data_IF_208605337496
#
_entry.id   IF_208605337496
#
_cell.length_a   1.000
_cell.length_b   1.000
_cell.length_c   1.000
_cell.angle_alpha   90.00
_cell.angle_beta   90.00
_cell.angle_gamma   90.00
#
_symmetry.space_group_name_H-M   'P 1'
#
loop_
_entity.id
_entity.type
_entity.pdbx_description
1 polymer ?
#
# COMPACT_ATOMS: atom_id res chain seq x y z
N UNK A 1 10.35 -26.64 27.43
CA UNK A 1 8.64 -25.92 27.56
C UNK A 1 8.81 -24.46 27.74
N UNK A 2 8.35 -24.16 26.79
CA UNK A 2 8.26 -22.89 26.45
C UNK A 2 7.68 -22.12 27.80
N UNK A 3 7.97 -20.43 28.58
CA UNK A 3 7.12 -20.32 29.32
C UNK A 3 5.97 -19.86 29.19
N UNK A 4 4.88 -20.18 30.04
CA UNK A 4 3.86 -19.62 29.94
C UNK A 4 3.14 -18.45 29.78
N UNK A 5 4.16 -17.20 30.45
CA UNK A 5 3.78 -16.20 30.59
C UNK A 5 4.31 -15.75 28.85
N UNK A 6 5.36 -16.17 28.23
CA UNK A 6 5.44 -15.79 26.91
C UNK A 6 4.55 -16.36 26.04
N UNK A 7 3.99 -17.84 26.42
CA UNK A 7 2.72 -18.18 25.37
C UNK A 7 1.69 -16.94 25.58
N UNK A 8 1.16 -16.62 27.12
CA UNK A 8 0.40 -15.41 27.35
C UNK A 8 0.58 -13.94 26.23
N UNK A 9 2.06 -13.39 26.07
CA UNK A 9 2.44 -12.34 25.68
C UNK A 9 2.04 -12.59 24.70
N UNK A 10 2.09 -13.78 23.49
CA UNK A 10 1.93 -14.35 22.28
C UNK A 10 0.51 -14.20 21.78
N UNK A 11 -0.54 -14.71 22.90
CA UNK A 11 -1.89 -14.48 22.31
C UNK A 11 -2.29 -13.23 22.55
N UNK A 12 -1.55 -12.31 23.91
CA UNK A 12 -1.90 -10.89 23.40
C UNK A 12 -1.53 -10.18 22.23
N UNK A 13 -1.00 -10.76 21.74
CA UNK A 13 -0.24 -10.07 20.35
C UNK A 13 -0.80 -10.20 19.39
N UNK A 14 -1.13 -11.52 19.13
CA UNK A 14 -1.72 -12.40 18.58
C UNK A 14 -3.09 -12.11 18.32
N UNK A 15 -4.11 -11.68 19.14
CA UNK A 15 -5.30 -10.92 19.38
C UNK A 15 -5.43 -9.57 19.27
N UNK A 16 -4.37 -8.60 18.93
CA UNK A 16 -3.94 -7.49 18.90
C UNK A 16 -4.24 -6.56 19.78
N UNK A 17 -3.92 -6.80 21.30
CA UNK A 17 -3.98 -6.29 22.40
C UNK A 17 -2.80 -5.51 22.50
N UNK A 18 -1.35 -6.34 22.58
CA UNK A 18 -0.33 -5.45 22.26
C UNK A 18 0.15 -5.14 21.32
N UNK A 19 1.12 -4.40 20.80
CA UNK A 19 1.99 -3.92 19.93
C UNK A 19 2.89 -5.15 19.58
N UNK A 20 3.51 -5.52 18.60
CA UNK A 20 5.26 -6.41 18.34
C UNK A 20 6.20 -5.57 19.07
N UNK A 21 6.26 -3.95 19.56
CA UNK A 21 7.34 -3.50 20.61
C UNK A 21 6.81 -4.24 21.71
N UNK A 22 5.73 -3.69 22.20
CA UNK A 22 5.36 -4.48 23.30
C UNK A 22 5.59 -5.86 23.62
N UNK A 23 5.33 -6.85 23.30
CA UNK A 23 5.33 -8.20 23.02
C UNK A 23 7.30 -8.19 23.05
N UNK A 24 7.98 -7.78 22.09
CA UNK A 24 9.47 -8.08 22.16
C UNK A 24 9.86 -7.60 23.48
N UNK A 25 9.56 -6.10 23.99
CA UNK A 25 9.92 -5.68 25.31
C UNK A 25 9.74 -6.53 26.16
N UNK A 26 8.50 -7.06 26.47
CA UNK A 26 7.62 -8.28 27.54
C UNK A 26 8.74 -9.59 27.54
N UNK A 27 8.57 -10.34 26.31
CA UNK A 27 9.60 -11.22 25.86
C UNK A 27 10.96 -11.67 25.83
N UNK A 28 11.67 -9.96 25.62
CA UNK A 28 13.04 -10.16 26.40
C UNK A 28 13.68 -9.85 27.87
N UNK A 29 12.82 -9.03 28.45
CA UNK A 29 12.28 -9.27 29.98
C UNK A 29 12.27 -10.69 30.45
N UNK A 30 11.58 -11.50 29.51
CA UNK A 30 11.52 -12.77 30.32
C UNK A 30 12.36 -13.65 29.71
N UNK A 31 13.29 -13.65 29.27
CA UNK A 31 14.75 -13.82 28.99
C UNK A 31 14.62 -14.93 27.53
N UNK A 32 13.90 -14.41 26.84
CA UNK A 32 13.31 -14.79 25.22
C UNK A 32 14.82 -14.31 24.19
N UNK A 33 15.60 -15.74 23.79
CA UNK A 33 16.33 -15.22 22.99
C UNK A 33 16.10 -14.06 21.58
N UNK A 34 16.59 -13.55 20.99
CA UNK A 34 16.20 -13.28 19.55
C UNK A 34 15.79 -14.16 18.74
N UNK A 35 16.17 -15.49 18.73
CA UNK A 35 15.94 -16.65 17.54
C UNK A 35 14.66 -16.99 17.64
N UNK A 36 13.94 -17.14 19.07
CA UNK A 36 13.51 -17.39 19.64
C UNK A 36 11.97 -16.28 19.49
N UNK A 37 12.24 -15.32 19.53
CA UNK A 37 11.27 -14.09 18.67
C UNK A 37 11.05 -14.48 18.08
N UNK A 38 12.22 -14.38 17.31
CA UNK A 38 11.71 -14.21 15.50
C UNK A 38 10.85 -15.36 14.87
N UNK A 39 10.68 -16.79 15.68
CA UNK A 39 9.72 -17.58 15.65
C UNK A 39 8.63 -17.16 15.96
N UNK A 40 8.21 -16.96 17.32
CA UNK A 40 6.86 -16.18 17.20
C UNK A 40 6.49 -14.94 16.45
N UNK A 41 6.92 -14.08 16.19
CA UNK A 41 6.96 -13.25 15.10
C UNK A 41 6.35 -13.74 13.91
N UNK A 42 7.10 -14.62 13.40
CA UNK A 42 6.74 -15.15 12.16
C UNK A 42 5.57 -16.33 12.37
N UNK A 43 5.05 -16.49 13.43
CA UNK A 43 3.88 -17.32 13.81
C UNK A 43 2.52 -16.31 14.02
N UNK A 44 2.88 -15.30 13.76
CA UNK A 44 1.31 -13.82 14.20
C UNK A 44 0.84 -14.41 13.02
N UNK A 45 -0.36 -14.42 13.24
CA UNK A 45 -1.54 -14.50 12.63
C UNK A 45 -1.21 -13.27 11.22
N UNK A 46 -1.25 -12.96 10.37
CA UNK A 46 -0.88 -12.09 8.98
C UNK A 46 -2.09 -11.23 9.29
N UNK A 47 -3.50 -11.49 9.96
CA UNK A 47 -4.16 -10.78 10.34
C UNK A 47 -4.43 -9.42 11.09
N UNK A 48 -3.08 -9.94 12.28
CA UNK A 48 -2.80 -8.29 12.50
C UNK A 48 -1.37 -7.31 11.75
N UNK A 49 -1.72 -7.83 10.47
CA UNK A 49 -1.53 -7.25 9.36
C UNK A 49 -2.59 -6.50 8.39
N UNK A 50 -3.41 -6.97 8.83
CA UNK A 50 -4.05 -6.66 8.07
C UNK A 50 -4.94 -5.25 8.85
N UNK A 51 -3.69 -4.17 8.54
CA UNK A 51 -3.86 -2.59 8.63
C UNK A 51 -5.16 -2.75 7.46
N UNK A 52 -6.14 -1.96 7.46
CA UNK A 52 -6.66 -1.67 6.40
C UNK A 52 -6.25 -0.25 6.02
N UNK A 53 -6.19 0.07 4.55
CA UNK A 53 -5.14 1.28 4.69
C UNK A 53 -5.82 2.14 4.36
N UNK A 54 -5.78 3.34 5.63
CA UNK A 54 -6.46 4.51 5.71
C UNK A 54 -7.35 5.20 4.75
N UNK A 55 -8.61 4.94 4.71
CA UNK A 55 -9.20 5.98 3.72
C UNK A 55 -8.54 7.51 3.36
N UNK A 56 -7.82 8.09 2.53
CA UNK A 56 -7.68 9.13 2.61
C UNK A 56 -8.00 10.16 1.64
N UNK A 57 -9.17 9.61 0.92
CA UNK A 57 -10.52 10.08 0.54
C UNK A 57 -11.82 9.70 0.70
N UNK A 58 -12.73 10.93 0.68
CA UNK A 58 -14.13 10.55 0.73
C UNK A 58 -14.97 9.67 -0.83
N UNK A 59 -15.50 8.74 -0.96
CA UNK A 59 -16.00 8.74 -2.49
C UNK A 59 -17.49 9.63 -2.71
N UNK A 60 -17.44 10.40 -4.34
CA UNK A 60 -18.18 11.16 -4.07
C UNK A 60 -19.40 10.77 -4.36
N UNK A 61 -20.51 11.44 -4.59
CA UNK A 61 -21.79 11.24 -4.91
C UNK A 61 -22.76 12.05 -6.11
N UNK A 62 -23.44 11.42 -6.86
CA UNK A 62 -24.81 12.45 -7.83
C UNK A 62 -23.34 13.44 -8.47
N UNK A 63 -23.91 14.88 -8.52
CA UNK A 63 -23.40 15.41 -9.69
C UNK A 63 -21.93 16.17 -8.63
N UNK A 64 -21.97 15.70 -7.62
CA UNK A 64 -20.65 16.58 -6.97
C UNK A 64 -19.41 15.30 -7.30
N UNK A 65 -19.73 14.41 -8.27
CA UNK A 65 -18.72 13.83 -8.97
C UNK A 65 -18.47 14.60 -10.30
N UNK A 66 -17.45 15.67 -10.12
CA UNK A 66 -16.91 16.67 -11.34
C UNK A 66 -16.46 16.05 -12.28
N UNK A 67 -15.67 14.70 -12.19
CA UNK A 67 -14.72 14.11 -13.26
C UNK A 67 -15.73 12.80 -13.64
N UNK A 68 -17.34 12.40 -13.32
CA UNK A 68 -17.80 11.46 -13.70
C UNK A 68 -17.97 11.23 -15.55
N UNK A 69 -17.39 10.07 -15.71
CA UNK A 69 -17.31 9.76 -17.05
C UNK A 69 -16.06 10.06 -17.89
N UNK A 70 -15.09 11.24 -17.10
CA UNK A 70 -13.89 11.04 -17.78
C UNK A 70 -12.94 9.82 -17.66
N UNK A 71 -12.31 9.39 -18.59
CA UNK A 71 -11.09 8.48 -18.64
C UNK A 71 -9.92 9.11 -18.83
N UNK A 72 -9.00 9.17 -17.77
CA UNK A 72 -7.43 9.76 -17.67
C UNK A 72 -6.54 8.50 -17.73
N UNK A 73 -5.88 8.88 -18.58
CA UNK A 73 -4.55 8.04 -19.05
C UNK A 73 -3.54 8.55 -18.41
N UNK A 74 -3.00 7.96 -17.97
CA UNK A 74 -1.46 8.20 -16.59
C UNK A 74 -0.34 7.57 -16.91
N UNK A 75 0.78 7.82 -17.63
CA UNK A 75 2.09 6.95 -17.46
C UNK A 75 2.63 6.32 -16.06
N UNK A 76 3.01 5.52 -15.62
CA UNK A 76 3.76 5.76 -14.69
C UNK A 76 4.85 4.27 -14.52
N UNK A 77 5.93 4.40 -14.26
CA UNK A 77 7.03 3.09 -14.17
C UNK A 77 6.63 2.14 -13.46
N UNK A 78 6.57 0.50 -14.20
CA UNK A 78 6.29 -0.31 -13.87
C UNK A 78 6.86 -0.78 -12.61
N UNK A 79 8.29 -1.06 -12.87
CA UNK A 79 9.15 -1.35 -11.64
C UNK A 79 9.19 -0.90 -10.08
N UNK A 80 9.21 0.67 -10.35
CA UNK A 80 8.87 1.35 -9.46
C UNK A 80 8.02 1.89 -8.72
N UNK A 81 6.72 2.43 -9.38
CA UNK A 81 5.68 3.07 -9.30
C UNK A 81 3.90 2.74 -9.28
N UNK A 82 4.21 1.71 -9.98
CA UNK A 82 3.20 0.69 -10.31
C UNK A 82 2.08 0.20 -8.91
N UNK A 83 3.11 0.03 -7.46
CA UNK A 83 2.19 -0.69 -6.48
C UNK A 83 1.59 0.66 -5.88
N UNK A 84 2.12 1.85 -5.62
CA UNK A 84 1.29 3.05 -5.70
C UNK A 84 -0.14 2.87 -5.85
N UNK A 85 -0.18 3.20 -7.32
CA UNK A 85 -1.43 3.02 -7.74
C UNK A 85 -2.37 1.89 -7.60
N UNK A 86 -2.02 0.93 -7.76
CA UNK A 86 -2.54 -0.46 -7.41
C UNK A 86 -3.40 -0.49 -6.58
N UNK A 87 -2.68 0.11 -5.20
CA UNK A 87 -3.17 0.82 -3.57
C UNK A 87 -4.14 1.87 -3.28
N UNK A 88 -4.08 2.80 -4.72
CA UNK A 88 -5.26 3.61 -4.42
C UNK A 88 -6.41 4.09 -5.26
N UNK A 89 -5.91 3.22 -6.85
CA UNK A 89 -7.26 3.66 -7.53
C UNK A 89 -8.25 3.47 -7.64
N UNK A 90 -9.47 2.35 -6.68
CA UNK A 90 -10.24 2.23 -6.53
C UNK A 90 -10.77 3.19 -5.64
N UNK A 91 -9.89 3.94 -4.74
CA UNK A 91 -10.15 4.79 -4.02
C UNK A 91 -10.03 6.31 -4.63
N UNK A 92 -9.62 6.44 -6.17
CA UNK A 92 -9.59 7.73 -6.38
C UNK A 92 -10.34 7.76 -7.80
N UNK A 93 -10.95 6.51 -8.02
CA UNK A 93 -11.97 6.41 -9.01
C UNK A 93 -13.30 6.90 -8.11
N UNK A 94 -13.68 6.34 -7.03
CA UNK A 94 -14.52 6.18 -6.23
C UNK A 94 -14.80 8.01 -5.69
N UNK A 95 -13.97 8.32 -5.48
CA UNK A 95 -13.72 9.84 -4.84
C UNK A 95 -13.90 11.09 -6.05
N UNK A 96 -13.59 10.63 -7.35
CA UNK A 96 -13.52 11.23 -7.84
C UNK A 96 -14.64 11.27 -9.10
N UNK A 97 -15.06 9.77 -9.32
CA UNK A 97 -15.92 9.36 -11.01
C UNK A 97 -15.34 8.81 -12.10
N UNK A 98 -14.05 9.99 -12.09
CA UNK A 98 -12.77 9.23 -13.12
C UNK A 98 -12.45 8.07 -13.28
N UNK A 99 -12.20 7.10 -14.51
CA UNK A 99 -11.91 6.48 -14.68
C UNK A 99 -10.35 6.40 -15.27
N UNK A 100 -9.45 5.79 -14.33
CA UNK A 100 -8.03 5.70 -14.72
C UNK A 100 -7.62 5.13 -15.20
N UNK A 101 -6.79 5.03 -16.80
CA UNK A 101 -6.16 3.96 -17.52
C UNK A 101 -4.39 3.96 -17.45
N UNK A 102 -3.83 3.16 -16.82
CA UNK A 102 -2.40 3.50 -16.52
C UNK A 102 -1.62 2.64 -17.44
N UNK A 103 -0.42 3.28 -18.16
CA UNK A 103 0.28 2.97 -19.18
C UNK A 103 1.37 2.83 -18.50
N UNK A 104 1.98 1.54 -18.55
CA UNK A 104 3.19 0.71 -17.29
C UNK A 104 4.40 0.49 -18.25
N UNK A 105 5.40 1.59 -18.27
CA UNK A 105 6.48 2.09 -19.04
C UNK A 105 7.80 1.63 -17.96
N UNK A 106 9.20 0.38 -18.77
CA UNK A 106 10.09 0.74 -18.22
C UNK A 106 10.39 1.41 -17.80
N UNK A 107 11.54 1.85 -16.61
CA UNK A 107 12.22 3.01 -16.02
C UNK A 107 13.15 3.71 -17.13
N UNK A 108 13.67 3.18 -18.30
CA UNK A 108 14.58 3.94 -19.11
C UNK A 108 13.88 4.29 -20.59
N UNK A 109 12.13 3.95 -20.90
CA UNK A 109 11.54 4.49 -21.59
C UNK A 109 10.32 5.64 -21.20
N UNK A 110 10.17 5.37 -20.00
CA UNK A 110 8.69 6.13 -19.95
C UNK A 110 9.45 8.05 -19.64
N UNK A 111 10.35 8.38 -19.43
CA UNK A 111 11.12 9.68 -19.90
C UNK A 111 11.40 9.49 -20.97
N UNK A 112 11.72 9.07 -21.97
CA UNK A 112 11.83 9.32 -23.58
C UNK A 112 10.61 9.67 -23.91
N UNK A 113 9.36 8.86 -23.29
CA UNK A 113 8.34 8.56 -24.37
C UNK A 113 7.34 10.07 -23.85
N UNK A 114 7.16 10.09 -22.25
CA UNK A 114 6.98 11.76 -21.71
C UNK A 114 7.12 12.78 -22.50
N UNK A 115 8.65 13.20 -23.01
CA UNK A 115 9.20 14.21 -23.47
C UNK A 115 8.78 13.97 -25.29
N UNK A 116 8.74 12.60 -25.88
CA UNK A 116 8.19 12.78 -27.16
C UNK A 116 6.97 13.13 -27.29
N UNK A 117 5.53 12.74 -26.50
CA UNK A 117 4.31 12.87 -26.27
C UNK A 117 4.29 14.36 -26.51
N UNK A 118 4.97 15.28 -25.38
CA UNK A 118 5.11 16.78 -25.30
C UNK A 118 5.78 17.21 -26.39
N UNK A 119 6.93 16.89 -26.88
CA UNK A 119 7.44 17.43 -28.10
C UNK A 119 6.54 17.47 -29.51
N UNK A 120 5.60 16.27 -29.54
CA UNK A 120 5.15 16.14 -30.95
C UNK A 120 3.66 16.62 -30.53
N UNK A 121 3.52 17.11 -29.38
CA UNK A 121 1.77 17.12 -28.74
C UNK A 121 0.69 15.90 -29.39
N UNK A 122 1.36 14.94 -28.92
CA UNK A 122 0.15 13.65 -29.48
C UNK A 122 -0.90 13.69 -28.13
N UNK A 123 -0.57 14.10 -27.34
CA UNK A 123 -1.32 14.01 -25.48
C UNK A 123 -1.94 12.68 -25.76
N UNK A 124 -1.26 11.73 -25.44
CA UNK A 124 -1.49 10.35 -25.08
C UNK A 124 -1.37 9.94 -23.65
N UNK A 125 -0.95 11.27 -23.07
CA UNK A 125 -0.59 10.91 -21.42
C UNK A 125 -1.46 12.20 -20.75
N UNK A 126 -2.26 12.26 -19.88
CA UNK A 126 -2.82 13.19 -19.11
C UNK A 126 -2.09 13.64 -17.93
N UNK A 127 -1.14 12.74 -16.92
CA UNK A 127 -0.28 12.64 -16.04
C UNK A 127 0.49 11.45 -16.13
N UNK A 128 1.74 12.08 -15.46
CA UNK A 128 2.74 10.94 -15.76
C UNK A 128 3.51 11.12 -14.33
N UNK A 129 3.87 9.94 -13.87
CA UNK A 129 4.51 9.90 -12.02
C UNK A 129 5.57 8.59 -12.75
N UNK A 130 6.99 9.05 -12.76
CA UNK A 130 8.34 8.61 -12.91
C UNK A 130 9.02 9.08 -11.68
N UNK A 131 9.07 8.89 -10.59
CA UNK A 131 9.61 9.62 -9.43
C UNK A 131 10.21 8.10 -8.44
#
# INVERSE_FOLDING_TARGET
MADQRVHQLFAQMASGQIGRREFIKGATALGVSASALGLFLKAAPAAAQDATAPLVATPCAGDACGWSGVELTVQCIDDSVKIPWENVREEFEAATGATLNLVLDPIGEAFPKLLNDAATGSNQFDAAMIG
#
